data_IF_055740023312
#
_entry.id   IF_055740023312
#
_cell.length_a   1.000
_cell.length_b   1.000
_cell.length_c   1.000
_cell.angle_alpha   90.00
_cell.angle_beta   90.00
_cell.angle_gamma   90.00
#
_symmetry.space_group_name_H-M   'P 1'
#
loop_
_entity.id
_entity.type
_entity.pdbx_description
1 polymer ?
#
# COMPACT_ATOMS: atom_id res chain seq x y z
N UNK A 1 4.89 -21.17 10.56
CA UNK A 1 4.76 -20.21 9.20
C UNK A 1 6.44 -20.39 8.78
N UNK A 2 6.41 -20.56 7.22
CA UNK A 2 7.90 -20.50 7.08
C UNK A 2 8.46 -18.79 6.45
N UNK A 3 9.65 -18.35 7.00
CA UNK A 3 10.11 -17.20 7.01
C UNK A 3 9.80 -16.75 5.71
N UNK A 4 9.52 -15.20 5.24
CA UNK A 4 9.05 -15.07 4.60
C UNK A 4 10.87 -13.97 4.21
N UNK A 5 11.07 -14.11 2.87
CA UNK A 5 12.27 -14.26 2.39
C UNK A 5 12.07 -13.25 1.42
N UNK A 6 12.18 -12.00 1.38
CA UNK A 6 12.35 -10.81 0.07
C UNK A 6 13.62 -10.91 -0.75
N UNK A 7 14.70 -11.19 -0.13
CA UNK A 7 15.82 -11.17 -0.70
C UNK A 7 15.98 -11.86 -2.14
N UNK A 8 15.51 -12.79 -2.45
CA UNK A 8 15.25 -13.51 -3.40
C UNK A 8 14.71 -12.37 -4.38
N UNK A 9 14.01 -11.15 -4.48
CA UNK A 9 13.49 -9.94 -5.09
C UNK A 9 14.45 -8.68 -5.48
N UNK A 10 15.22 -9.08 -4.46
CA UNK A 10 16.27 -8.05 -4.46
C UNK A 10 15.81 -6.96 -3.42
N UNK A 11 15.17 -7.23 -2.24
CA UNK A 11 14.99 -6.15 -1.31
C UNK A 11 15.64 -6.39 -0.21
N UNK A 12 16.39 -5.52 0.25
CA UNK A 12 17.30 -5.84 1.41
C UNK A 12 17.12 -4.74 2.73
N UNK A 13 17.04 -5.17 4.05
CA UNK A 13 17.35 -3.69 4.78
C UNK A 13 15.82 -3.70 5.29
N UNK A 14 14.96 -4.62 4.97
CA UNK A 14 13.21 -4.31 5.55
C UNK A 14 13.30 -4.41 6.87
N UNK A 15 13.09 -3.36 7.75
CA UNK A 15 12.77 -3.54 9.10
C UNK A 15 11.79 -4.33 10.10
N UNK A 16 10.84 -4.20 9.41
CA UNK A 16 9.48 -5.42 9.30
C UNK A 16 8.87 -5.85 8.56
N UNK A 17 7.95 -6.79 8.49
CA UNK A 17 7.22 -7.48 7.47
C UNK A 17 5.76 -7.69 8.13
N UNK A 18 4.93 -7.00 8.00
CA UNK A 18 3.27 -7.37 8.12
C UNK A 18 2.37 -7.92 7.23
N UNK A 19 2.48 -9.22 7.78
CA UNK A 19 1.98 -10.55 6.57
C UNK A 19 0.27 -11.14 6.72
N UNK A 20 0.05 -11.24 5.57
CA UNK A 20 -1.90 -11.21 6.34
C UNK A 20 -2.50 -9.90 6.92
N UNK A 21 -2.42 -9.05 7.09
CA UNK A 21 -2.68 -8.42 8.17
C UNK A 21 -4.68 -8.49 7.79
N UNK A 22 -5.12 -7.88 9.12
CA UNK A 22 -6.36 -8.08 9.55
C UNK A 22 -7.14 -6.84 8.57
N UNK A 23 -8.27 -6.83 8.69
CA UNK A 23 -9.20 -5.38 8.23
C UNK A 23 -8.78 -4.67 9.17
N UNK A 24 -9.28 -5.19 10.40
CA UNK A 24 -9.00 -3.83 11.70
C UNK A 24 -6.84 -3.61 11.64
N UNK A 25 -5.90 -4.59 11.66
CA UNK A 25 -4.83 -3.77 11.08
C UNK A 25 -4.58 -2.71 10.10
N UNK A 26 -5.31 -2.97 9.09
CA UNK A 26 -5.42 -2.17 7.75
C UNK A 26 -6.04 -0.73 8.26
N UNK A 27 -7.07 -0.77 9.02
CA UNK A 27 -8.27 0.55 9.30
C UNK A 27 -6.96 1.21 10.55
N UNK A 28 -6.70 0.61 11.29
CA UNK A 28 -5.65 1.68 12.28
C UNK A 28 -4.34 1.83 11.52
N UNK A 29 -3.67 1.11 9.98
CA UNK A 29 -2.67 1.65 9.67
C UNK A 29 -3.26 2.79 8.78
N UNK A 30 -4.12 2.80 8.08
CA UNK A 30 -4.43 3.54 7.31
C UNK A 30 -5.25 5.14 7.75
N UNK A 31 -5.49 5.13 9.49
CA UNK A 31 -6.11 6.30 9.50
C UNK A 31 -4.79 6.99 10.90
N UNK A 32 -3.72 6.49 10.74
CA UNK A 32 -2.78 7.16 11.77
C UNK A 32 -2.65 8.79 11.38
N UNK A 33 -2.57 9.31 12.35
CA UNK A 33 -2.32 10.81 12.50
C UNK A 33 -0.96 11.45 11.88
N UNK A 34 0.35 10.78 11.54
CA UNK A 34 1.27 10.94 10.77
C UNK A 34 1.59 10.45 9.42
N UNK A 35 0.07 10.22 8.97
CA UNK A 35 0.46 9.35 7.68
C UNK A 35 0.26 11.65 6.82
N UNK A 36 1.11 11.41 5.70
CA UNK A 36 1.53 12.82 4.77
C UNK A 36 0.93 12.08 3.05
N UNK A 37 0.66 13.23 2.56
CA UNK A 37 0.13 13.15 1.23
C UNK A 37 -0.81 12.19 0.75
N UNK A 38 -0.80 11.45 0.42
CA UNK A 38 -1.45 10.22 -0.56
C UNK A 38 -1.60 8.99 0.39
N UNK A 39 -0.76 9.02 0.96
CA UNK A 39 -0.96 7.92 2.74
C UNK A 39 -2.36 7.92 3.53
N UNK A 40 -2.44 9.37 3.58
CA UNK A 40 -3.62 9.64 4.21
C UNK A 40 -5.05 9.07 4.19
N UNK A 41 -5.59 8.29 4.72
CA UNK A 41 -7.14 7.85 4.92
C UNK A 41 -7.66 8.66 5.72
N UNK A 42 -8.94 8.90 5.06
CA UNK A 42 -9.83 9.44 6.16
C UNK A 42 -11.34 8.65 6.12
N UNK A 43 -11.30 8.75 7.75
CA UNK A 43 -12.96 7.96 7.76
C UNK A 43 -14.02 8.74 7.38
N UNK A 44 -14.46 8.30 6.46
CA UNK A 44 -16.14 9.20 6.17
C UNK A 44 -17.03 9.01 6.98
N UNK A 45 -18.08 9.71 6.71
CA UNK A 45 -19.94 9.15 7.17
C UNK A 45 -20.23 8.28 7.23
N UNK A 46 -20.14 7.12 6.50
CA UNK A 46 -20.12 6.32 6.55
C UNK A 46 -19.90 5.14 7.04
N UNK A 47 -18.16 5.47 7.30
CA UNK A 47 -17.65 4.30 8.28
C UNK A 47 -16.18 3.45 7.50
N UNK A 48 -16.41 4.01 6.30
CA UNK A 48 -15.22 3.66 5.46
C UNK A 48 -13.60 4.31 5.41
N UNK A 49 -12.70 4.17 5.05
CA UNK A 49 -11.80 4.89 4.70
C UNK A 49 -11.70 5.05 3.32
N UNK A 50 -11.37 6.58 3.17
CA UNK A 50 -11.60 7.39 1.79
C UNK A 50 -9.55 7.92 1.46
N UNK A 51 -9.05 7.44 0.42
CA UNK A 51 -7.71 8.06 -0.27
C UNK A 51 -7.63 8.85 -1.44
N UNK A 52 -7.33 10.12 -1.41
CA UNK A 52 -7.00 10.45 -2.40
C UNK A 52 -5.13 10.01 -3.45
N UNK A 53 -6.05 9.69 -4.65
CA UNK A 53 -4.33 9.22 -6.01
C UNK A 53 -3.80 10.29 -6.75
N UNK A 54 -3.98 11.54 -6.28
CA UNK A 54 -3.30 13.11 -6.98
C UNK A 54 -4.03 12.81 -8.26
N UNK A 55 -3.31 13.20 -9.02
CA UNK A 55 -3.26 13.14 -10.47
C UNK A 55 -3.50 11.50 -11.49
N UNK A 56 -3.35 10.78 -10.80
CA UNK A 56 -3.32 9.48 -11.24
C UNK A 56 -5.00 8.51 -10.90
N UNK A 57 -5.74 9.15 -11.07
CA UNK A 57 -7.16 9.26 -10.88
C UNK A 57 -8.14 8.04 -12.31
N UNK A 58 -6.75 7.19 -12.85
CA UNK A 58 -7.07 5.73 -14.02
C UNK A 58 -6.01 6.10 -14.42
N UNK A 59 -6.33 4.61 -15.03
CA UNK A 59 -5.16 3.78 -15.88
C UNK A 59 -4.23 4.89 -16.67
N UNK A 60 -2.55 4.62 -16.81
CA UNK A 60 -1.91 4.82 -17.63
C UNK A 60 -1.78 3.96 -18.70
N UNK A 61 -2.62 3.71 -19.76
CA UNK A 61 -2.14 2.65 -20.94
C UNK A 61 -0.57 2.85 -21.31
N UNK A 62 0.02 4.22 -21.57
CA UNK A 62 0.86 4.58 -22.79
C UNK A 62 1.92 4.03 -21.60
N UNK A 63 2.17 3.93 -19.92
CA UNK A 63 3.11 3.37 -19.60
C UNK A 63 3.16 1.73 -19.49
N UNK A 64 2.40 1.06 -20.01
CA UNK A 64 2.50 -0.28 -19.91
C UNK A 64 3.91 -0.68 -21.01
N UNK A 65 4.47 -1.31 -20.59
CA UNK A 65 5.52 -2.28 -21.02
C UNK A 65 5.55 -3.62 -20.75
N UNK A 66 5.99 -4.35 -21.87
CA UNK A 66 6.86 -5.93 -21.46
C UNK A 66 8.01 -6.20 -21.92
N UNK A 67 8.59 -6.79 -21.28
CA UNK A 67 10.02 -7.46 -21.46
C UNK A 67 10.20 -8.16 -22.78
N UNK A 68 11.10 -7.87 -24.00
CA UNK A 68 11.17 -8.64 -25.03
C UNK A 68 11.88 -9.25 -24.68
N UNK A 69 11.90 -10.95 -24.97
CA UNK A 69 12.91 -11.55 -24.05
C UNK A 69 13.55 -12.48 -26.01
#
# INVERSE_FOLDING_TARGET
MAKIDLTKYGITGSTEIIYNPSYEDLFIAETQPDLEGFDVGKVSELGAVDVFTGIYTGRSPKDKYIVMD
#
